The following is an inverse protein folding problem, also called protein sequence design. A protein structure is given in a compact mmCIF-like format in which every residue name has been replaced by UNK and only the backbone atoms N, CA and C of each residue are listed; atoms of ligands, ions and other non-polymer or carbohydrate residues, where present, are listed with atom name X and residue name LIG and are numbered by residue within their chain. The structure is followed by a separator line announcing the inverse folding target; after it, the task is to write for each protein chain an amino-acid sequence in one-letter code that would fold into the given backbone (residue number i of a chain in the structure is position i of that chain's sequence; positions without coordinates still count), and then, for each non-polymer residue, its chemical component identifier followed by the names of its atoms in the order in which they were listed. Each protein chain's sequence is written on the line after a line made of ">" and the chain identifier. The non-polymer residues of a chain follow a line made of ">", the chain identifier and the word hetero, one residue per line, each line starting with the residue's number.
data_IF_184757033431
#
_entry.id   IF_184757033431
#
_cell.length_a   1.000
_cell.length_b   1.000
_cell.length_c   1.000
_cell.angle_alpha   90.00
_cell.angle_beta   90.00
_cell.angle_gamma   90.00
#
_symmetry.space_group_name_H-M   'P 1'
#
loop_
_entity.id
_entity.type
_entity.pdbx_description
1 polymer ?
#
# COMPACT_ATOMS: atom_id res chain seq x y z
N UNK A 1 5.44 -15.19 17.90
CA UNK A 1 6.37 -15.68 16.02
C UNK A 1 6.50 -17.23 16.53
N UNK A 2 5.12 -17.91 15.66
CA UNK A 2 5.35 -19.23 15.36
C UNK A 2 6.79 -20.06 14.76
N UNK A 3 7.66 -20.50 15.64
CA UNK A 3 8.43 -20.62 14.34
C UNK A 3 8.42 -22.10 13.75
N UNK A 4 8.30 -22.15 12.46
CA UNK A 4 8.24 -23.32 11.86
C UNK A 4 9.52 -23.52 11.53
N UNK A 5 10.19 -24.07 11.88
CA UNK A 5 11.58 -24.12 11.58
C UNK A 5 12.26 -24.57 10.28
N UNK A 6 11.22 -25.30 9.11
CA UNK A 6 11.60 -25.77 8.25
C UNK A 6 10.22 -25.84 7.09
N UNK A 7 9.50 -24.28 6.84
CA UNK A 7 8.25 -24.72 5.66
C UNK A 7 8.79 -25.12 4.13
N UNK A 8 9.89 -24.65 3.96
CA UNK A 8 10.84 -24.67 2.98
C UNK A 8 10.88 -26.50 2.41
N UNK A 9 10.72 -27.31 3.29
CA UNK A 9 10.82 -28.96 3.15
C UNK A 9 8.99 -29.26 3.10
N UNK A 10 8.47 -28.72 3.17
CA UNK A 10 6.65 -28.61 2.95
C UNK A 10 6.40 -28.68 2.10
N UNK A 11 5.10 -29.38 1.62
CA UNK A 11 4.05 -29.43 0.67
C UNK A 11 3.28 -28.19 0.48
N UNK A 12 3.93 -27.15 0.34
CA UNK A 12 2.72 -25.84 0.43
C UNK A 12 1.78 -25.96 -0.76
N UNK A 13 0.42 -26.15 0.19
CA UNK A 13 -0.89 -26.41 -1.18
C UNK A 13 -1.68 -24.86 -1.32
N UNK A 14 -2.28 -25.32 -2.11
CA UNK A 14 -3.51 -24.25 -2.25
C UNK A 14 -4.12 -23.57 -0.92
N UNK A 15 -4.25 -24.29 0.08
CA UNK A 15 -5.33 -23.87 1.07
C UNK A 15 -4.12 -23.05 2.57
N UNK A 16 -2.79 -23.36 2.35
CA UNK A 16 -2.00 -22.61 2.83
C UNK A 16 -1.47 -21.24 2.12
N UNK A 17 -1.60 -21.31 1.11
CA UNK A 17 -1.47 -19.60 0.52
C UNK A 17 -2.43 -19.25 0.46
N UNK A 18 -3.94 -19.46 0.73
CA UNK A 18 -4.87 -18.93 0.76
C UNK A 18 -5.14 -18.42 2.12
N UNK A 19 -4.90 -19.60 3.10
CA UNK A 19 -4.55 -18.55 4.94
C UNK A 19 -3.58 -17.82 4.81
N UNK A 20 -2.46 -18.09 4.13
CA UNK A 20 -1.41 -16.55 3.92
C UNK A 20 -1.93 -15.52 3.67
N UNK A 21 -3.03 -15.55 2.40
CA UNK A 21 -3.45 -14.34 1.55
C UNK A 21 -4.87 -13.82 2.69
N UNK A 22 -5.35 -14.50 3.29
CA UNK A 22 -6.28 -14.15 4.21
C UNK A 22 -5.83 -13.54 5.68
N UNK A 23 -4.23 -13.71 6.42
CA UNK A 23 -3.89 -13.09 7.36
C UNK A 23 -3.17 -11.79 6.78
N UNK A 24 -2.52 -11.67 5.35
CA UNK A 24 -2.36 -10.74 5.13
C UNK A 24 -3.56 -8.94 4.61
N UNK A 25 -4.69 -9.77 4.13
CA UNK A 25 -5.16 -9.12 4.49
C UNK A 25 -5.97 -8.46 6.11
N UNK A 26 -5.96 -9.56 6.86
CA UNK A 26 -6.90 -9.01 8.44
C UNK A 26 -6.04 -8.62 8.93
N UNK A 27 -4.27 -8.44 8.88
CA UNK A 27 -3.26 -7.40 8.90
C UNK A 27 -3.31 -6.26 8.79
N UNK A 28 -3.51 -5.95 7.35
CA UNK A 28 -3.58 -4.45 6.47
C UNK A 28 -5.01 -3.58 7.11
N UNK A 29 -6.33 -4.56 7.30
CA UNK A 29 -7.52 -3.94 7.64
C UNK A 29 -7.07 -3.75 9.20
N UNK A 30 -7.03 -4.81 10.07
CA UNK A 30 -6.41 -4.55 11.35
C UNK A 30 -6.15 -3.36 12.00
N UNK A 31 -4.58 -2.76 11.38
CA UNK A 31 -3.48 -1.59 10.86
C UNK A 31 -4.61 -0.32 10.23
N UNK A 32 -5.27 -1.13 9.22
CA UNK A 32 -5.80 0.17 9.53
C UNK A 32 -7.09 1.12 9.81
N UNK A 33 -8.09 -0.13 10.53
CA UNK A 33 -8.89 0.11 11.39
C UNK A 33 -8.18 1.16 13.02
N UNK A 34 -6.98 0.28 13.40
CA UNK A 34 -6.57 0.17 14.91
C UNK A 34 -5.58 1.90 14.48
N UNK A 35 -5.41 2.20 13.16
CA UNK A 35 -5.16 4.00 13.06
C UNK A 35 -5.99 4.95 13.11
N UNK A 36 -7.13 4.34 12.88
CA UNK A 36 -8.64 5.32 12.76
C UNK A 36 -8.80 5.49 14.08
N UNK A 37 -8.63 4.30 15.00
CA UNK A 37 -9.36 4.63 16.45
C UNK A 37 -8.29 5.84 17.16
N UNK A 38 -6.75 5.56 16.59
CA UNK A 38 -5.66 6.36 17.74
C UNK A 38 -5.57 7.48 16.75
N UNK A 39 -6.10 7.93 15.70
CA UNK A 39 -6.00 8.92 14.84
C UNK A 39 -6.94 10.05 15.49
N UNK A 40 -6.34 10.82 16.33
CA UNK A 40 -7.40 12.34 17.13
C UNK A 40 -7.83 12.94 15.34
N UNK A 41 -9.07 13.34 14.95
CA UNK A 41 -9.68 13.88 14.05
C UNK A 41 -9.32 15.84 14.62
N UNK A 42 -9.17 15.89 15.14
CA UNK A 42 -8.98 17.40 15.67
C UNK A 42 -7.79 18.11 15.92
N UNK A 43 -6.69 16.91 15.95
CA UNK A 43 -5.02 17.11 15.83
C UNK A 43 -4.89 17.76 14.41
N UNK A 44 -3.87 19.32 14.81
CA UNK A 44 -3.85 20.41 13.84
C UNK A 44 -2.73 19.91 12.49
N UNK A 45 -1.97 18.74 12.78
CA UNK A 45 -0.40 17.89 12.42
C UNK A 45 -1.68 17.27 11.37
N UNK A 46 -2.43 16.45 12.01
CA UNK A 46 -3.67 15.71 10.85
C UNK A 46 -4.52 16.23 9.41
N UNK A 47 -4.80 17.30 10.72
CA UNK A 47 -5.31 18.45 9.79
C UNK A 47 -4.62 19.26 8.13
N UNK A 48 -3.81 19.55 8.84
CA UNK A 48 -2.51 20.01 7.68
C UNK A 48 -2.25 18.85 6.84
N UNK A 49 -1.60 17.35 7.17
CA UNK A 49 -1.41 16.11 6.18
C UNK A 49 -2.36 16.23 5.24
N UNK A 50 -3.96 16.17 5.49
CA UNK A 50 -4.76 15.60 5.22
C UNK A 50 -5.03 16.94 3.91
N UNK A 51 -4.91 18.43 4.62
CA UNK A 51 -5.14 19.26 3.20
C UNK A 51 -3.87 19.17 2.14
N UNK A 52 -2.03 18.99 2.67
CA UNK A 52 -1.70 18.47 2.03
C UNK A 52 -1.95 17.71 0.79
N UNK A 53 -2.17 16.40 1.43
CA UNK A 53 -2.42 15.63 0.04
C UNK A 53 -3.54 16.24 -0.84
N UNK A 54 -4.78 16.12 -0.45
CA UNK A 54 -5.74 17.15 -1.40
C UNK A 54 -4.96 18.38 -2.37
N UNK A 55 -4.69 19.00 -1.39
CA UNK A 55 -3.46 20.11 -2.52
C UNK A 55 -2.47 19.08 -3.79
N UNK A 56 -1.87 18.54 -2.96
CA UNK A 56 -1.16 17.95 -3.72
C UNK A 56 -1.83 16.95 -5.29
N UNK A 57 -3.19 16.69 -4.90
CA UNK A 57 -3.43 15.92 -5.57
C UNK A 57 -3.28 14.39 -5.61
N UNK A 58 -2.58 13.91 -4.31
CA UNK A 58 -1.91 12.84 -4.30
C UNK A 58 -3.07 11.70 -3.94
N UNK A 59 -3.78 10.45 -4.92
CA UNK A 59 -4.68 9.52 -4.67
C UNK A 59 -4.41 8.46 -3.73
N UNK A 60 -4.83 7.81 -3.18
CA UNK A 60 -4.88 6.34 -2.66
C UNK A 60 -4.87 5.45 -4.06
N UNK A 61 -4.39 4.27 -3.58
CA UNK A 61 -4.15 3.35 -4.66
C UNK A 61 -5.38 3.08 -4.77
N UNK A 62 -6.34 2.38 -6.02
CA UNK A 62 -7.61 2.05 -5.78
C UNK A 62 -7.75 0.67 -5.57
N UNK A 63 -7.26 -0.30 -5.19
CA UNK A 63 -7.22 -0.95 -4.61
C UNK A 63 -6.12 -1.41 -3.53
N UNK A 64 -5.85 -1.89 -2.32
CA UNK A 64 -5.29 -1.94 -1.31
C UNK A 64 -4.16 -2.64 -1.69
N UNK A 65 -2.62 -1.92 -1.27
CA UNK A 65 -1.45 -2.91 -2.02
C UNK A 65 -0.97 -3.95 -0.49
N UNK A 66 -0.88 -4.89 -0.63
CA UNK A 66 -1.25 -5.77 0.48
C UNK A 66 0.37 -6.46 0.71
N UNK A 67 1.08 -6.48 1.86
CA UNK A 67 2.23 -6.82 1.80
C UNK A 67 2.09 -8.19 2.03
N UNK A 68 3.25 -9.23 1.78
CA UNK A 68 3.10 -10.71 2.20
C UNK A 68 3.94 -10.41 3.90
N UNK A 69 2.83 -10.33 4.72
CA UNK A 69 3.40 -10.61 6.01
C UNK A 69 3.43 -12.11 6.67
N UNK A 70 2.51 -13.01 6.31
CA UNK A 70 2.12 -14.58 6.68
C UNK A 70 3.31 -15.11 5.92
N UNK A 71 4.03 -15.67 7.36
CA UNK A 71 5.37 -16.71 6.64
C UNK A 71 4.61 -17.97 5.51
N UNK A 72 5.77 -18.04 4.42
CA UNK A 72 5.64 -18.32 3.59
C UNK A 72 6.84 -19.36 2.76
N UNK A 73 6.49 -20.35 2.31
CA UNK A 73 8.59 -21.03 1.51
C UNK A 73 8.75 -19.56 0.86
N UNK A 74 10.31 -19.68 1.03
CA UNK A 74 10.74 -18.85 0.12
C UNK A 74 10.75 -18.22 -1.37
N UNK A 75 10.42 -19.40 -2.07
CA UNK A 75 10.08 -18.98 -3.54
C UNK A 75 8.50 -18.41 -3.83
N UNK A 76 7.86 -18.61 -3.03
CA UNK A 76 6.45 -17.90 -2.76
C UNK A 76 6.59 -16.72 -2.24
N UNK A 77 7.46 -16.16 -1.41
CA UNK A 77 7.45 -15.24 -0.56
C UNK A 77 8.24 -14.12 -1.50
N UNK A 78 9.76 -14.33 -2.27
CA UNK A 78 9.95 -13.64 -3.15
C UNK A 78 9.34 -13.49 -4.70
N UNK A 79 8.34 -13.87 -5.08
CA UNK A 79 7.70 -14.04 -6.36
C UNK A 79 6.24 -12.91 -5.35
N UNK A 80 5.81 -13.13 -4.40
CA UNK A 80 4.81 -12.21 -4.35
C UNK A 80 5.44 -10.62 -3.97
N UNK A 81 6.72 -10.24 -3.12
CA UNK A 81 7.59 -9.35 -2.71
C UNK A 81 7.56 -8.74 -4.45
N UNK A 82 8.22 -9.30 -5.33
CA UNK A 82 7.82 -8.71 -6.67
C UNK A 82 7.10 -8.03 -7.16
N UNK A 83 5.90 -8.94 -7.12
CA UNK A 83 4.52 -8.59 -7.65
C UNK A 83 4.08 -7.29 -6.77
N UNK A 84 3.97 -7.01 -5.38
CA UNK A 84 3.75 -5.73 -4.46
C UNK A 84 4.67 -4.93 -4.80
N UNK A 85 5.52 -4.72 -5.15
CA UNK A 85 6.83 -4.34 -5.52
C UNK A 85 6.10 -3.69 -6.69
N UNK A 86 6.06 -4.06 -7.83
CA UNK A 86 5.38 -3.81 -8.86
C UNK A 86 4.40 -2.64 -8.71
N UNK A 87 3.41 -3.46 -8.01
CA UNK A 87 2.18 -2.77 -7.99
C UNK A 87 2.25 -1.01 -7.24
N UNK A 88 3.10 -1.07 -6.16
CA UNK A 88 3.74 0.14 -5.76
C UNK A 88 4.54 0.74 -6.47
N UNK A 89 5.53 0.88 -7.14
CA UNK A 89 6.24 1.43 -8.28
C UNK A 89 5.19 1.92 -9.06
N UNK A 90 4.00 1.38 -10.11
CA UNK A 90 3.08 1.46 -10.60
C UNK A 90 2.34 2.86 -10.06
N UNK A 91 1.78 2.36 -9.09
CA UNK A 91 1.47 3.64 -8.16
C UNK A 91 2.06 5.04 -8.07
N UNK A 92 3.18 4.72 -8.18
CA UNK A 92 4.26 5.80 -7.95
C UNK A 92 4.39 6.62 -9.22
N UNK A 93 4.21 5.98 -10.42
CA UNK A 93 4.49 6.68 -11.38
C UNK A 93 3.43 7.31 -11.84
N UNK A 94 2.31 6.51 -11.34
CA UNK A 94 0.96 7.63 -12.00
C UNK A 94 1.10 8.35 -11.24
N UNK A 95 1.02 8.65 -9.99
CA UNK A 95 1.29 9.58 -9.15
C UNK A 95 1.75 11.30 -9.92
N UNK A 96 3.52 10.59 -9.89
CA UNK A 96 4.38 11.62 -10.72
C UNK A 96 3.98 11.95 -11.73
N UNK A 97 2.96 11.40 -12.86
CA UNK A 97 2.26 11.56 -14.29
C UNK A 97 1.38 12.68 -13.77
N UNK A 98 0.35 12.22 -12.82
CA UNK A 98 -0.65 13.32 -12.08
C UNK A 98 -0.17 14.68 -11.44
N UNK A 99 0.54 14.54 -11.04
CA UNK A 99 1.67 15.80 -10.67
C UNK A 99 2.04 16.85 -11.46
N UNK A 100 2.88 15.96 -12.63
CA UNK A 100 3.45 16.42 -13.66
C UNK A 100 1.88 17.02 -14.56
N UNK A 101 0.91 16.56 -14.99
CA UNK A 101 -0.01 17.52 -15.60
C UNK A 101 -1.03 18.49 -14.89
N UNK A 102 -0.81 18.48 -13.39
CA UNK A 102 -1.33 19.50 -12.58
C UNK A 102 -0.63 20.80 -12.63
N UNK A 103 0.88 20.75 -13.07
CA UNK A 103 2.00 21.63 -12.54
C UNK A 103 1.30 22.15 -14.29
N UNK A 104 1.75 21.51 -15.48
CA UNK A 104 1.53 21.98 -16.19
C UNK A 104 0.20 23.06 -16.76
N UNK A 105 -0.84 22.09 -16.20
CA UNK A 105 -2.29 23.47 -16.04
C UNK A 105 -1.70 24.28 -15.47
N UNK A 106 -1.31 24.52 -14.32
CA UNK A 106 -1.10 25.53 -13.63
C UNK A 106 -0.11 26.66 -14.59
N UNK A 107 1.14 26.19 -14.90
CA UNK A 107 1.73 26.82 -15.58
C UNK A 107 0.81 27.54 -16.61
N UNK A 108 0.19 26.61 -17.43
CA UNK A 108 -0.98 27.02 -18.77
C UNK A 108 -1.67 28.75 -18.02
N UNK A 109 -2.51 28.25 -17.27
CA UNK A 109 -3.07 29.01 -16.20
C UNK A 109 -2.29 30.68 -15.98
N UNK A 110 -1.08 30.21 -15.63
CA UNK A 110 -0.46 31.43 -15.27
C UNK A 110 -0.42 32.59 -16.37
N UNK A 111 -0.05 32.09 -17.60
CA UNK A 111 0.43 32.26 -18.87
C UNK A 111 -0.98 32.91 -19.56
N UNK A 112 -2.15 32.93 -19.18
CA UNK A 112 -3.44 33.28 -19.56
C UNK A 112 -3.71 32.37 -20.96
N UNK A 113 -3.51 31.11 -21.30
CA UNK A 113 -3.51 30.39 -22.33
C UNK A 113 -4.41 28.86 -22.02
#
# INVERSE_FOLDING_TARGET
>A
MILVEKLDDFEWTKTDENIAHLVDREDFWLNAEYSSWITDADDPEIQSAREHRKQSGMKPPPKPILWPIAERPQRAAAKLSVRVLGQYQEHEQAQKKRQKRKSLKAFRAALGR
#
